data_IF_726941595552
#
_entry.id   IF_726941595552
#
_cell.length_a   1.000
_cell.length_b   1.000
_cell.length_c   1.000
_cell.angle_alpha   90.00
_cell.angle_beta   90.00
_cell.angle_gamma   90.00
#
_symmetry.space_group_name_H-M   'P 1'
#
loop_
_entity.id
_entity.type
_entity.pdbx_description
1 polymer ?
#
# COMPACT_ATOMS: atom_id res chain seq x y z
N UNK A 1 -17.73 10.83 -25.37
CA UNK A 1 -16.87 9.57 -24.07
C UNK A 1 -17.22 9.46 -23.77
N UNK A 2 -17.81 8.43 -22.71
CA UNK A 2 -18.07 7.88 -21.52
C UNK A 2 -16.82 7.10 -20.95
N UNK A 3 -15.59 7.56 -21.12
CA UNK A 3 -14.59 6.83 -20.70
C UNK A 3 -14.60 5.38 -19.46
N UNK A 4 -15.34 4.17 -20.38
CA UNK A 4 -15.29 3.01 -18.99
C UNK A 4 -14.53 2.46 -17.86
N UNK A 5 -13.54 3.49 -17.62
CA UNK A 5 -12.26 3.01 -17.07
C UNK A 5 -12.63 2.07 -16.18
N UNK A 6 -11.84 1.00 -16.06
CA UNK A 6 -12.34 -0.15 -15.12
C UNK A 6 -11.36 -0.38 -14.44
N UNK A 7 -12.19 -1.36 -13.49
CA UNK A 7 -10.84 -1.66 -12.09
C UNK A 7 -10.08 -2.15 -12.29
N UNK A 8 -9.37 -2.78 -14.01
CA UNK A 8 -8.30 -3.04 -14.14
C UNK A 8 -7.18 -1.55 -13.85
N UNK A 9 -7.79 -0.86 -14.18
CA UNK A 9 -7.04 0.25 -14.84
C UNK A 9 -6.92 0.87 -13.12
N UNK A 10 -7.24 1.06 -12.46
CA UNK A 10 -7.04 1.23 -11.20
C UNK A 10 -5.98 0.02 -10.21
N UNK A 11 -6.11 -0.87 -10.56
CA UNK A 11 -5.08 -2.02 -9.48
C UNK A 11 -3.87 -1.98 -10.57
N UNK A 12 -3.72 -1.05 -12.22
CA UNK A 12 -2.49 -0.70 -12.52
C UNK A 12 -1.85 0.39 -12.34
N UNK A 13 -2.48 1.24 -11.46
CA UNK A 13 -1.92 2.40 -11.02
C UNK A 13 -2.00 2.05 -9.60
N UNK A 14 -2.23 1.35 -8.92
CA UNK A 14 -1.51 0.83 -7.89
C UNK A 14 -0.13 -0.43 -7.92
N UNK A 15 -0.55 -0.76 -8.84
CA UNK A 15 1.02 -1.85 -9.29
C UNK A 15 2.22 -0.82 -9.63
N UNK A 16 1.69 0.41 -10.23
CA UNK A 16 2.54 1.17 -10.98
C UNK A 16 3.45 1.84 -9.46
N UNK A 17 2.47 2.50 -8.57
CA UNK A 17 2.49 3.08 -7.00
C UNK A 17 3.56 2.06 -6.19
N UNK A 18 2.99 0.79 -5.95
CA UNK A 18 4.36 -0.09 -5.68
C UNK A 18 5.07 -0.56 -6.33
N UNK A 19 5.55 -0.51 -7.40
CA UNK A 19 6.79 -0.18 -8.20
C UNK A 19 7.58 0.82 -8.34
N UNK A 20 6.93 2.30 -7.91
CA UNK A 20 7.77 2.75 -7.74
C UNK A 20 8.73 2.60 -5.82
N UNK A 21 7.21 2.73 -5.26
CA UNK A 21 7.87 2.18 -3.36
C UNK A 21 8.93 1.31 -3.25
N UNK A 22 9.03 0.06 -4.78
CA UNK A 22 10.20 -1.19 -4.42
C UNK A 22 11.73 -0.40 -5.00
N UNK A 23 11.53 1.16 -6.40
CA UNK A 23 12.43 1.82 -6.62
C UNK A 23 13.40 2.39 -5.69
N UNK A 24 12.21 3.20 -5.01
CA UNK A 24 12.83 3.87 -3.21
C UNK A 24 12.84 3.36 -2.46
N UNK A 25 12.47 1.83 -1.98
CA UNK A 25 13.29 0.90 -1.00
C UNK A 25 14.68 0.63 -1.63
N UNK A 26 15.15 0.46 -2.93
CA UNK A 26 16.21 -0.02 -3.27
C UNK A 26 17.18 1.05 -3.48
N UNK A 27 16.82 2.42 -3.74
CA UNK A 27 17.50 3.53 -3.10
C UNK A 27 18.10 4.12 -2.07
N UNK A 28 17.21 3.60 -1.55
CA UNK A 28 17.62 3.81 0.55
C UNK A 28 18.43 3.07 0.75
N UNK A 29 18.96 1.68 0.09
CA UNK A 29 20.47 1.26 0.78
C UNK A 29 21.59 1.39 0.12
N UNK A 30 20.98 2.23 -1.39
CA UNK A 30 22.35 3.23 -1.68
C UNK A 30 22.72 4.58 -1.16
N UNK A 31 21.77 4.73 -0.49
CA UNK A 31 21.84 6.37 0.51
C UNK A 31 20.98 7.49 0.15
N UNK A 32 20.70 6.85 -1.26
CA UNK A 32 19.62 8.31 -1.89
C UNK A 32 18.07 8.07 -1.37
N UNK A 33 17.36 9.52 -1.18
CA UNK A 33 15.96 10.01 -1.01
C UNK A 33 15.27 10.73 -1.68
N UNK A 34 14.56 9.93 -2.72
CA UNK A 34 13.69 10.23 -3.91
C UNK A 34 12.43 10.60 -3.29
N UNK A 35 12.40 12.13 -3.22
CA UNK A 35 10.93 12.83 -2.65
C UNK A 35 10.02 13.01 -3.48
N UNK A 36 10.57 13.32 -4.64
CA UNK A 36 9.22 13.33 -5.52
C UNK A 36 8.55 11.47 -6.05
N UNK A 37 9.09 10.57 -5.64
CA UNK A 37 8.73 9.73 -5.97
C UNK A 37 7.87 9.15 -4.86
N UNK A 38 8.33 9.97 -3.53
CA UNK A 38 7.11 9.40 -2.57
C UNK A 38 6.22 10.36 -3.10
N UNK A 39 5.70 11.07 -3.38
CA UNK A 39 4.71 12.21 -4.07
C UNK A 39 4.23 11.10 -4.93
N UNK A 40 5.09 10.86 -5.43
CA UNK A 40 4.18 9.82 -6.74
C UNK A 40 3.23 8.59 -6.33
N UNK A 41 3.84 8.25 -5.45
CA UNK A 41 3.30 6.92 -4.75
C UNK A 41 2.04 7.05 -4.20
N UNK A 42 2.27 8.08 -2.98
CA UNK A 42 0.55 8.63 -2.57
C UNK A 42 -0.17 9.07 -3.37
N UNK A 43 0.29 10.27 -4.43
CA UNK A 43 -0.75 10.25 -5.39
C UNK A 43 -1.69 9.09 -6.12
N UNK A 44 -0.56 7.85 -6.79
CA UNK A 44 -0.93 6.80 -7.45
C UNK A 44 -2.19 5.97 -6.32
N UNK A 45 -1.45 5.63 -4.88
CA UNK A 45 -2.24 5.18 -4.06
C UNK A 45 -3.68 5.51 -4.22
N UNK A 46 -3.62 6.74 -3.60
CA UNK A 46 -4.48 7.65 -3.40
C UNK A 46 -5.40 7.93 -4.56
N UNK A 47 -5.29 8.02 -5.98
CA UNK A 47 -6.33 7.79 -7.26
C UNK A 47 -6.66 6.51 -7.34
N UNK A 48 -5.70 4.91 -7.18
CA UNK A 48 -6.21 3.82 -6.65
C UNK A 48 -7.62 4.04 -5.93
N UNK A 49 -7.31 4.04 -4.73
CA UNK A 49 -8.18 4.03 -3.55
C UNK A 49 -9.91 4.80 -3.79
N UNK A 50 -9.62 5.80 -4.37
CA UNK A 50 -10.59 6.77 -5.06
C UNK A 50 -11.44 6.54 -6.05
N UNK A 51 -10.52 6.21 -6.73
CA UNK A 51 -11.49 5.72 -7.69
C UNK A 51 -11.65 3.84 -8.15
N UNK A 52 -11.60 3.28 -7.36
CA UNK A 52 -12.46 1.59 -7.20
C UNK A 52 -13.59 2.19 -5.80
N UNK A 53 -13.48 3.38 -5.49
CA UNK A 53 -14.67 3.16 -4.20
C UNK A 53 -15.82 4.21 -5.15
N UNK A 54 -15.39 4.74 -6.41
CA UNK A 54 -16.30 5.82 -7.51
C UNK A 54 -16.68 5.06 -8.02
N UNK A 55 -16.06 3.74 -8.35
CA UNK A 55 -17.19 2.86 -9.70
C UNK A 55 -18.17 2.38 -9.56
N UNK A 56 -18.64 2.65 -10.48
CA UNK A 56 -20.34 2.56 -10.62
C UNK A 56 -20.80 0.98 -10.77
N UNK A 57 -22.40 0.88 -9.46
CA UNK A 57 -22.21 -0.20 -9.01
C UNK A 57 -21.88 -0.95 -7.60
N UNK A 58 -20.93 -0.83 -7.17
CA UNK A 58 -19.89 -0.88 -6.06
C UNK A 58 -21.19 -0.53 -4.84
N UNK A 59 -21.26 -1.76 -3.69
CA UNK A 59 -22.09 -1.48 -2.76
C UNK A 59 -21.46 -0.17 -1.86
N UNK A 60 -22.54 0.40 -1.28
CA UNK A 60 -22.75 1.93 0.01
C UNK A 60 -21.17 0.92 0.39
N UNK A 61 -21.19 0.01 1.34
CA UNK A 61 -20.34 -0.88 2.58
C UNK A 61 -19.27 -0.72 1.66
N UNK A 62 -18.53 -1.09 0.98
CA UNK A 62 -17.68 -1.20 0.09
C UNK A 62 -16.53 0.13 -0.28
N UNK A 63 -18.14 1.36 -0.82
CA UNK A 63 -17.11 2.20 -1.12
C UNK A 63 -16.52 3.20 0.17
N UNK A 64 -17.20 2.49 1.48
CA UNK A 64 -17.17 2.82 2.90
C UNK A 64 -15.98 2.72 3.09
N UNK A 65 -15.54 1.33 3.12
CA UNK A 65 -14.23 0.27 3.20
C UNK A 65 -12.87 1.19 2.36
N UNK A 66 -13.11 1.60 1.16
CA UNK A 66 -12.36 2.05 0.42
C UNK A 66 -11.67 3.65 0.71
N UNK A 67 -13.11 3.92 0.91
CA UNK A 67 -12.95 5.94 1.66
C UNK A 67 -12.49 5.48 2.51
N UNK A 68 -11.82 4.91 3.72
CA UNK A 68 -11.13 4.56 4.73
C UNK A 68 -9.84 4.34 4.88
N UNK A 69 -9.88 3.95 3.90
CA UNK A 69 -8.57 3.23 3.15
C UNK A 69 -7.30 4.47 2.56
N UNK A 70 -8.11 5.32 1.83
CA UNK A 70 -7.77 6.74 1.26
C UNK A 70 -7.70 7.80 2.72
N UNK A 71 -8.33 7.65 3.58
CA UNK A 71 -8.26 8.61 4.91
C UNK A 71 -7.18 8.37 5.81
N UNK A 72 -6.90 6.92 5.78
CA UNK A 72 -5.99 6.18 6.59
C UNK A 72 -4.98 7.05 5.59
N UNK A 73 -4.50 6.33 4.55
CA UNK A 73 -3.35 7.17 3.65
C UNK A 73 -3.47 8.76 3.72
N UNK A 74 -4.43 9.47 3.72
CA UNK A 74 -4.22 10.90 3.84
C UNK A 74 -4.00 11.49 5.16
N UNK A 75 -3.89 10.89 6.29
CA UNK A 75 -4.17 11.07 7.64
C UNK A 75 -2.42 10.81 7.92
N UNK A 76 -2.08 9.41 7.61
CA UNK A 76 -0.58 9.36 7.36
C UNK A 76 0.20 10.42 7.16
N UNK A 77 -0.12 11.50 6.65
CA UNK A 77 0.73 12.58 5.53
C UNK A 77 0.43 14.01 6.62
N UNK A 78 -0.91 13.56 7.32
CA UNK A 78 -1.69 15.08 7.95
C UNK A 78 -1.02 15.40 9.28
N UNK A 79 -0.83 14.18 9.80
CA UNK A 79 -0.60 14.39 11.35
C UNK A 79 0.92 14.46 11.43
N UNK A 80 1.70 15.03 12.42
CA UNK A 80 3.10 15.34 12.67
C UNK A 80 3.48 14.56 13.55
N UNK A 81 2.98 13.95 14.08
CA UNK A 81 3.77 12.61 15.26
C UNK A 81 3.90 11.55 14.21
N UNK A 82 5.29 11.07 14.72
CA UNK A 82 6.12 9.85 13.55
C UNK A 82 5.83 8.64 14.03
N UNK A 83 5.25 8.58 15.09
CA UNK A 83 4.67 7.52 15.64
C UNK A 83 3.24 7.25 15.23
N UNK A 84 2.79 7.86 14.66
CA UNK A 84 1.35 8.01 14.42
C UNK A 84 1.51 7.59 12.58
N UNK A 85 2.05 8.33 12.24
CA UNK A 85 2.43 8.47 10.25
C UNK A 85 2.43 7.12 10.54
N UNK A 86 3.88 6.19 11.17
CA UNK A 86 4.29 5.17 11.06
C UNK A 86 2.95 3.76 11.00
N UNK A 87 2.21 3.84 12.01
CA UNK A 87 0.80 3.12 12.36
C UNK A 87 -0.21 3.40 10.97
N UNK A 88 -0.65 4.30 10.75
CA UNK A 88 -1.19 4.72 10.24
C UNK A 88 -0.90 4.38 8.08
N UNK A 89 0.15 4.41 7.84
CA UNK A 89 0.99 4.27 7.16
C UNK A 89 1.02 2.73 6.93
N UNK A 90 1.64 2.03 7.82
CA UNK A 90 1.66 0.67 7.94
C UNK A 90 -0.17 -0.01 7.62
N UNK A 91 -0.76 0.39 8.20
CA UNK A 91 -2.64 0.11 7.81
C UNK A 91 -2.99 0.13 6.76
N UNK A 92 -2.83 1.05 5.68
CA UNK A 92 -3.09 0.90 4.57
C UNK A 92 -3.65 -0.27 3.65
N UNK A 93 -2.20 -0.86 3.64
CA UNK A 93 -2.33 -2.05 2.27
C UNK A 93 -3.05 -3.15 3.14
N UNK A 94 -2.86 -3.36 4.09
CA UNK A 94 -3.53 -4.62 5.16
C UNK A 94 -4.70 -4.41 4.90
N UNK A 95 -5.77 -3.08 5.34
CA UNK A 95 -6.71 -2.86 5.16
C UNK A 95 -7.51 -2.89 3.82
N UNK A 96 -6.66 -2.10 3.04
CA UNK A 96 -7.00 -2.38 1.58
C UNK A 96 -6.75 -4.20 1.25
N UNK A 97 -5.91 -4.89 1.63
CA UNK A 97 -5.68 -6.35 1.25
C UNK A 97 -6.77 -7.05 2.00
N UNK A 98 -7.56 -6.57 3.31
CA UNK A 98 -8.47 -7.67 3.80
C UNK A 98 -9.95 -7.04 3.27
N UNK A 99 -9.85 -5.66 2.73
CA UNK A 99 -11.50 -5.52 2.07
C UNK A 99 -11.26 -6.72 0.57
N UNK A 100 -10.34 -6.47 -0.42
CA UNK A 100 -9.98 -7.16 -1.24
C UNK A 100 -10.21 -8.95 -0.94
N UNK A 101 -9.86 -9.52 0.30
CA UNK A 101 -9.84 -11.17 0.42
C UNK A 101 -11.38 -11.36 0.81
N UNK A 102 -12.19 -10.56 1.86
CA UNK A 102 -13.20 -10.39 1.61
C UNK A 102 -14.07 -11.02 0.41
N UNK A 103 -13.99 -10.25 -0.57
CA UNK A 103 -14.67 -10.56 -1.91
C UNK A 103 -13.99 -12.39 -2.45
N UNK A 104 -12.54 -12.26 -2.20
CA UNK A 104 -11.75 -13.32 -2.85
C UNK A 104 -11.14 -14.20 -1.66
N UNK A 105 -11.85 -15.22 -0.90
CA UNK A 105 -10.73 -16.19 -0.28
C UNK A 105 -9.14 -16.71 -0.94
N UNK A 106 -8.54 -16.65 -2.28
CA UNK A 106 -7.57 -17.24 -2.65
C UNK A 106 -7.01 -16.19 -2.60
N UNK A 107 -7.13 -14.78 -2.20
CA UNK A 107 -6.08 -13.77 -1.58
C UNK A 107 -5.22 -14.17 -0.42
N UNK A 108 -5.68 -14.96 0.54
CA UNK A 108 -5.82 -15.29 1.88
C UNK A 108 -3.55 -15.19 2.21
N UNK A 109 -3.48 -15.85 1.55
CA UNK A 109 -1.69 -15.74 1.65
C UNK A 109 -0.77 -14.35 0.92
N UNK A 110 -1.51 -13.53 -0.19
CA UNK A 110 -1.39 -12.24 0.02
C UNK A 110 -1.87 -11.32 1.08
N UNK A 111 -2.46 -11.65 1.80
CA UNK A 111 -3.13 -11.04 2.86
C UNK A 111 -2.27 -11.01 4.26
N UNK A 112 -2.29 -12.52 4.15
CA UNK A 112 -0.79 -13.02 5.58
C UNK A 112 0.11 -11.64 5.02
N UNK A 113 0.84 -12.08 4.13
CA UNK A 113 2.09 -11.50 3.62
C UNK A 113 2.08 -9.93 3.85
N UNK A 114 1.38 -9.46 3.56
CA UNK A 114 1.19 -8.17 3.45
C UNK A 114 0.55 -7.71 4.89
N UNK A 115 0.16 -8.65 6.09
CA UNK A 115 -0.12 -8.11 7.16
C UNK A 115 1.69 -8.51 7.80
N UNK A 116 1.80 -9.12 7.53
CA UNK A 116 3.27 -9.35 8.12
C UNK A 116 4.09 -8.55 7.81
N UNK A 117 4.67 -8.47 6.54
CA UNK A 117 5.46 -7.64 6.26
C UNK A 117 5.11 -5.77 6.50
N UNK A 118 4.55 -5.78 6.66
CA UNK A 118 3.48 -4.17 7.42
C UNK A 118 4.01 -4.28 9.03
N UNK A 119 3.22 -5.43 9.32
CA UNK A 119 3.68 -5.32 10.85
C UNK A 119 5.12 -5.45 11.45
N UNK A 120 6.03 -6.02 10.59
CA UNK A 120 7.54 -6.18 11.26
C UNK A 120 7.90 -5.06 10.42
N UNK A 121 8.21 -4.68 9.19
CA UNK A 121 8.43 -3.21 9.02
C UNK A 121 7.88 -2.21 10.15
N UNK A 122 6.37 -2.19 10.56
CA UNK A 122 6.14 -0.90 11.01
C UNK A 122 7.15 -1.00 13.08
N UNK A 123 7.48 -2.53 13.22
CA UNK A 123 7.97 -2.75 14.71
C UNK A 123 9.70 -2.77 14.59
N UNK A 124 9.95 -2.82 13.33
CA UNK A 124 11.54 -2.35 13.26
C UNK A 124 11.97 -0.53 12.94
N UNK A 125 10.43 0.02 12.32
CA UNK A 125 10.29 1.40 12.43
C UNK A 125 9.89 2.07 14.15
N UNK A 126 9.76 1.53 14.44
CA UNK A 126 9.13 2.16 16.29
C UNK A 126 10.42 2.23 16.73
N UNK A 127 11.37 0.70 16.42
CA UNK A 127 12.30 0.61 17.51
C UNK A 127 13.57 1.08 16.78
N UNK A 128 13.77 1.67 15.58
CA UNK A 128 14.82 2.56 15.32
C UNK A 128 14.35 4.15 15.63
N UNK A 129 12.74 4.58 16.13
CA UNK A 129 12.40 5.65 16.23
C UNK A 129 12.51 6.24 17.36
N UNK A 130 12.13 5.00 18.47
CA UNK A 130 12.24 5.50 19.80
C UNK A 130 13.71 4.98 20.50
N UNK A 131 14.18 4.03 19.89
CA UNK A 131 15.68 3.70 20.96
C UNK A 131 16.99 4.31 20.08
N UNK A 132 16.92 4.91 18.85
CA UNK A 132 17.74 5.60 18.11
C UNK A 132 18.87 5.06 17.58
N UNK A 133 18.87 3.10 17.88
CA UNK A 133 19.83 3.05 17.33
C UNK A 133 19.73 2.15 15.78
N UNK A 134 20.70 3.27 15.37
CA UNK A 134 21.24 3.20 13.81
C UNK A 134 21.06 1.68 13.17
N UNK A 135 22.10 1.29 13.85
CA UNK A 135 21.96 -0.85 13.81
C UNK A 135 20.99 -1.40 13.06
N UNK A 136 19.58 -0.75 14.08
CA UNK A 136 18.22 -1.34 13.05
C UNK A 136 17.70 -0.78 12.23
N UNK A 137 18.45 -0.02 11.53
CA UNK A 137 17.89 0.88 10.12
C UNK A 137 18.27 0.00 9.37
N UNK A 138 19.52 -0.66 9.23
CA UNK A 138 19.67 -1.99 7.62
C UNK A 138 18.04 -3.15 8.04
N UNK A 139 17.95 -3.51 9.11
CA UNK A 139 16.52 -4.67 9.19
C UNK A 139 15.32 -4.08 9.01
N UNK A 140 15.44 -2.31 9.35
CA UNK A 140 14.30 -2.04 8.96
C UNK A 140 13.75 -1.64 7.86
N UNK A 141 15.30 -1.47 6.81
CA UNK A 141 15.13 -1.24 5.23
C UNK A 141 14.50 -2.33 4.55
N UNK A 142 15.40 -3.61 4.90
CA UNK A 142 15.27 -4.96 4.71
C UNK A 142 13.36 -5.47 4.84
N UNK A 143 13.21 -5.19 5.98
CA UNK A 143 11.56 -5.36 6.28
C UNK A 143 10.81 -4.53 5.13
N UNK A 144 11.15 -3.21 4.96
CA UNK A 144 10.37 -2.33 4.09
C UNK A 144 10.05 -2.97 2.76
N UNK A 145 11.57 -3.42 2.47
CA UNK A 145 12.01 -4.11 0.90
C UNK A 145 10.70 -5.42 0.87
N UNK A 146 10.62 -6.27 1.85
CA UNK A 146 9.80 -7.22 1.65
C UNK A 146 8.52 -6.83 2.00
N UNK A 147 8.33 -6.22 2.95
CA UNK A 147 6.57 -5.42 2.84
C UNK A 147 6.27 -5.08 1.71
N UNK A 148 6.94 -4.02 0.70
CA UNK A 148 6.41 -3.92 -0.51
C UNK A 148 6.67 -5.03 -1.66
N UNK A 149 7.03 -5.44 -1.52
CA UNK A 149 7.54 -7.29 -2.26
C UNK A 149 5.66 -7.77 -1.76
N UNK A 150 5.51 -7.89 -1.04
CA UNK A 150 4.26 -8.49 -0.67
C UNK A 150 3.11 -7.43 -1.37
N UNK A 151 2.79 -5.87 -0.99
CA UNK A 151 2.21 -5.57 -1.58
C UNK A 151 1.94 -5.59 -2.92
N UNK A 152 3.43 -5.63 -3.65
CA UNK A 152 3.28 -5.56 -5.39
C UNK A 152 2.78 -7.31 -5.52
N UNK A 153 2.93 -8.22 -4.96
CA UNK A 153 2.31 -9.21 -5.11
C UNK A 153 0.76 -9.36 -5.23
N UNK A 154 0.49 -8.77 -4.06
CA UNK A 154 -0.78 -8.60 -4.14
C UNK A 154 -1.42 -8.24 -5.11
N UNK A 155 -1.32 -6.64 -5.91
CA UNK A 155 -1.49 -5.84 -6.61
C UNK A 155 -1.55 -6.87 -7.81
N UNK A 156 -0.14 -7.53 -8.13
CA UNK A 156 -0.12 -8.10 -9.09
C UNK A 156 -1.35 -9.38 -9.47
N UNK A 157 -1.69 -10.14 -8.37
CA UNK A 157 -2.55 -11.22 -8.51
C UNK A 157 -3.67 -10.49 -8.79
N UNK A 158 -4.16 -9.32 -7.93
CA UNK A 158 -5.24 -8.29 -8.42
C UNK A 158 -5.30 -8.39 -10.05
N UNK A 159 -4.70 -7.22 -10.12
CA UNK A 159 -4.08 -7.25 -11.89
C UNK A 159 -4.72 -8.46 -12.90
N UNK A 160 -3.90 -10.15 -12.42
CA UNK A 160 -4.26 -10.87 -13.15
C UNK A 160 -5.40 -11.19 -12.75
N UNK A 161 -6.12 -11.13 -11.99
CA UNK A 161 -7.90 -11.44 -11.55
C UNK A 161 -8.74 -11.00 -12.54
N UNK A 162 -8.28 -9.69 -13.18
CA UNK A 162 -9.54 -8.82 -13.77
C UNK A 162 -9.17 -9.07 -15.22
N UNK A 163 -7.62 -9.32 -15.61
CA UNK A 163 -7.32 -9.71 -17.09
C UNK A 163 -8.26 -11.22 -17.00
N UNK A 164 -8.37 -12.13 -16.22
CA UNK A 164 -8.84 -13.28 -16.52
C UNK A 164 -10.61 -13.71 -16.96
N UNK A 165 -10.87 -12.44 -15.61
CA UNK A 165 -12.40 -12.43 -15.36
C UNK A 165 -13.30 -11.46 -16.96
N UNK A 166 -12.36 -11.14 -17.64
CA UNK A 166 -12.90 -10.27 -18.49
C UNK A 166 -12.39 -11.15 -20.27
#
# INVERSE_FOLDING_TARGET
MKLKLSKKTYYTMGLLGTALSLVQAIAAFAGGSMRLLDSAVFCLTGLMLLFLASVHGTPAADKRSLFCCFLLLVGSMFFSIPLLQIILVSLVYPAFAAYEKNRDERLTNQFRAVCIGDLLWMGFRIVVLLGEVKSMMLPANLAGLLAICARLWLMFSLYKRERDER
#
